data_IF_586474847512
#
_entry.id   IF_586474847512
#
_cell.length_a   1.000
_cell.length_b   1.000
_cell.length_c   1.000
_cell.angle_alpha   90.00
_cell.angle_beta   90.00
_cell.angle_gamma   90.00
#
_symmetry.space_group_name_H-M   'P 1'
#
loop_
_entity.id
_entity.type
_entity.pdbx_description
1 polymer ?
#
# COMPACT_ATOMS: atom_id res chain seq x y z
N UNK A 1 7.48 7.89 9.71
CA UNK A 1 7.81 8.61 8.70
C UNK A 1 7.62 7.67 7.57
N UNK A 2 6.92 8.25 6.20
CA UNK A 2 6.84 7.20 5.23
C UNK A 2 8.29 6.81 4.80
N UNK A 3 8.48 5.67 4.43
CA UNK A 3 10.03 5.31 3.91
C UNK A 3 10.00 5.82 2.29
N UNK A 4 9.17 6.47 1.85
CA UNK A 4 8.95 7.40 0.29
C UNK A 4 9.66 8.77 0.05
N UNK A 5 10.04 9.06 1.71
CA UNK A 5 9.90 10.65 2.31
C UNK A 5 11.61 10.47 2.67
N UNK A 6 12.17 9.85 2.77
CA UNK A 6 13.61 9.29 2.60
C UNK A 6 14.38 9.03 1.35
N UNK A 7 15.23 10.26 0.80
CA UNK A 7 16.03 9.95 -0.42
C UNK A 7 16.81 8.55 -0.82
N UNK A 8 17.11 8.31 0.81
CA UNK A 8 17.54 6.57 0.38
C UNK A 8 16.54 5.54 -0.26
N UNK A 9 15.81 5.75 -0.48
CA UNK A 9 14.14 4.92 -0.35
C UNK A 9 13.61 5.49 -1.59
N UNK A 10 14.46 6.30 -2.64
CA UNK A 10 13.18 6.72 -3.69
C UNK A 10 13.90 5.37 -4.93
N UNK A 11 12.51 5.27 -5.79
CA UNK A 11 12.71 4.07 -7.08
C UNK A 11 13.85 4.46 -7.79
N UNK A 12 13.83 6.00 -7.75
CA UNK A 12 14.39 6.20 -9.14
C UNK A 12 13.68 6.76 -10.41
N UNK A 13 11.98 5.93 -10.12
CA UNK A 13 10.89 6.68 -11.15
C UNK A 13 10.02 8.05 -10.20
N UNK A 14 10.34 9.09 -10.40
CA UNK A 14 9.51 10.15 -9.57
C UNK A 14 7.75 9.74 -9.91
N UNK A 15 7.38 8.95 -10.72
CA UNK A 15 5.64 8.98 -11.22
C UNK A 15 5.67 7.96 -10.08
N UNK A 16 5.77 6.77 -10.19
CA UNK A 16 6.40 5.68 -8.78
C UNK A 16 6.32 6.69 -7.49
N UNK A 17 7.14 6.96 -7.24
CA UNK A 17 7.85 7.82 -6.06
C UNK A 17 6.13 8.74 -5.47
N UNK A 18 5.78 9.84 -6.38
CA UNK A 18 4.60 10.33 -6.38
C UNK A 18 2.94 9.93 -5.51
N UNK A 19 3.36 8.16 -6.38
CA UNK A 19 2.20 7.48 -6.20
C UNK A 19 1.66 6.70 -4.97
N UNK A 20 3.11 6.08 -4.54
CA UNK A 20 3.56 6.06 -3.26
C UNK A 20 2.83 6.78 -2.39
N UNK A 21 3.61 8.09 -1.86
CA UNK A 21 3.57 8.95 -1.28
C UNK A 21 2.08 9.30 -1.32
N UNK A 22 1.28 9.71 -2.15
CA UNK A 22 -0.47 9.52 -2.39
C UNK A 22 -1.15 8.69 -1.78
N UNK A 23 -0.90 7.38 -1.85
CA UNK A 23 -1.18 6.57 -1.00
C UNK A 23 -0.93 6.44 0.27
N UNK A 24 0.35 6.91 0.77
CA UNK A 24 0.22 6.68 2.09
C UNK A 24 0.41 8.02 2.78
N UNK A 25 -0.57 8.72 2.31
CA UNK A 25 -1.43 10.07 2.84
C UNK A 25 -2.77 9.99 2.84
N UNK A 26 -3.45 9.21 2.12
CA UNK A 26 -4.25 8.26 2.21
C UNK A 26 -4.40 7.59 3.22
N UNK A 27 -3.71 6.80 3.69
CA UNK A 27 -3.52 5.58 4.36
C UNK A 27 -3.06 6.30 6.23
N UNK A 28 -2.60 7.59 5.99
CA UNK A 28 -2.63 8.46 7.20
C UNK A 28 -4.08 8.76 7.44
N UNK A 29 -4.55 9.35 6.70
CA UNK A 29 -5.61 10.30 6.72
C UNK A 29 -6.95 9.23 7.08
N UNK A 30 -6.79 7.80 6.40
CA UNK A 30 -7.50 6.97 7.43
C UNK A 30 -7.44 6.83 8.83
N UNK A 31 -5.96 6.48 8.95
CA UNK A 31 -5.04 6.17 10.49
C UNK A 31 -5.79 7.29 11.30
N UNK A 32 -6.11 8.49 10.87
CA UNK A 32 -6.28 9.97 11.26
C UNK A 32 -8.00 9.67 12.19
N UNK A 33 -8.61 9.00 10.93
CA UNK A 33 -10.24 8.77 10.72
C UNK A 33 -10.41 8.03 11.79
N UNK A 34 -9.95 6.92 11.94
CA UNK A 34 -10.57 5.42 13.07
C UNK A 34 -9.34 5.58 14.23
N UNK A 35 -8.96 6.83 14.54
CA UNK A 35 -8.31 7.15 15.69
C UNK A 35 -9.07 7.95 16.39
N UNK A 36 -9.71 9.01 15.61
CA UNK A 36 -10.58 9.67 16.68
C UNK A 36 -11.91 9.34 16.27
N UNK A 37 -12.30 8.70 15.47
CA UNK A 37 -13.73 8.15 15.42
C UNK A 37 -14.22 7.57 16.80
N UNK A 38 -15.74 8.55 17.27
CA UNK A 38 -16.39 8.58 18.43
C UNK A 38 -17.26 7.68 18.35
N UNK A 39 -17.74 6.85 17.22
CA UNK A 39 -18.23 5.89 16.49
C UNK A 39 -19.32 6.13 16.29
N UNK A 40 -19.15 7.36 15.31
CA UNK A 40 -20.34 8.13 14.54
C UNK A 40 -20.93 7.51 13.31
N UNK A 41 -19.78 6.39 12.92
CA UNK A 41 -20.10 5.46 11.28
C UNK A 41 -19.12 6.12 10.30
N UNK A 42 -17.22 6.52 10.63
CA UNK A 42 -16.49 6.94 9.59
C UNK A 42 -16.94 5.34 8.63
N UNK A 43 -16.85 6.08 7.59
CA UNK A 43 -17.41 5.52 6.31
C UNK A 43 -16.74 4.38 5.72
N UNK A 44 -17.54 2.66 5.80
CA UNK A 44 -16.61 1.79 5.61
C UNK A 44 -16.12 2.50 3.37
N UNK A 45 -16.87 3.45 3.13
CA UNK A 45 -16.17 4.14 1.76
C UNK A 45 -15.63 4.49 1.83
N UNK A 46 -14.24 5.03 2.48
CA UNK A 46 -12.67 5.34 3.06
C UNK A 46 -12.13 4.45 2.74
N UNK A 47 -12.62 3.21 3.36
CA UNK A 47 -12.07 1.99 3.08
C UNK A 47 -11.73 1.36 1.69
N UNK A 48 -12.97 1.36 1.52
CA UNK A 48 -13.53 0.98 -0.14
C UNK A 48 -12.51 1.78 -1.26
N UNK A 49 -12.70 3.19 -1.45
CA UNK A 49 -11.85 3.86 -2.23
C UNK A 49 -10.52 3.39 -1.76
N UNK A 50 -9.96 3.12 -0.69
CA UNK A 50 -8.65 2.78 -0.74
C UNK A 50 -8.33 1.36 -0.68
N UNK A 51 -8.96 0.58 -0.95
CA UNK A 51 -9.11 -0.84 -1.83
C UNK A 51 -8.89 -0.72 -3.16
N UNK A 52 -9.70 0.16 -3.69
CA UNK A 52 -9.55 0.24 -5.24
C UNK A 52 -8.55 0.83 -5.64
N UNK A 53 -7.85 1.98 -5.12
CA UNK A 53 -6.58 2.64 -5.05
C UNK A 53 -5.58 1.77 -5.67
N UNK A 54 -5.52 1.07 -4.35
CA UNK A 54 -4.05 0.42 -4.19
C UNK A 54 -4.50 -1.30 -5.20
N UNK A 55 -5.66 -1.78 -5.34
CA UNK A 55 -5.68 -2.70 -6.17
C UNK A 55 -5.35 -1.51 -8.18
N UNK A 56 -5.56 -0.80 -7.92
CA UNK A 56 -5.45 -0.13 -9.61
C UNK A 56 -3.95 0.33 -9.27
N UNK A 57 -2.79 0.86 -8.59
CA UNK A 57 -1.53 0.85 -7.94
C UNK A 57 -0.93 -0.59 -8.41
N UNK A 58 -1.60 -1.52 -7.19
CA UNK A 58 -0.64 -3.04 -7.35
C UNK A 58 -1.01 -3.36 -8.88
N UNK A 59 -1.91 -3.20 -9.67
CA UNK A 59 -1.98 -3.84 -10.94
C UNK A 59 -0.89 -3.21 -11.97
N UNK A 60 -0.55 -2.07 -11.47
CA UNK A 60 0.13 -0.85 -12.22
C UNK A 60 1.83 -1.94 -12.75
N UNK A 61 2.35 -2.27 -10.66
CA UNK A 61 3.25 -2.66 -10.77
C UNK A 61 3.33 -4.20 -11.11
N UNK A 62 2.86 -4.54 -11.34
CA UNK A 62 2.45 -6.52 -11.33
C UNK A 62 2.85 -6.27 -12.93
N UNK A 63 1.91 -5.47 -13.56
CA UNK A 63 2.07 -5.68 -15.15
C UNK A 63 3.86 -4.84 -15.72
N UNK A 64 4.45 -4.17 -14.69
CA UNK A 64 5.66 -3.49 -15.49
C UNK A 64 6.66 -4.11 -14.56
N UNK A 65 6.55 -5.01 -13.78
CA UNK A 65 7.70 -5.99 -13.05
C UNK A 65 7.32 -7.42 -14.02
N UNK A 66 6.38 -7.56 -14.55
CA UNK A 66 5.56 -8.92 -15.52
C UNK A 66 6.90 -8.59 -16.80
N UNK A 67 7.19 -7.41 -17.53
CA UNK A 67 7.83 -7.23 -18.32
C UNK A 67 9.06 -7.53 -18.30
N UNK A 68 9.78 -7.59 -17.19
CA UNK A 68 11.13 -7.79 -16.91
C UNK A 68 11.34 -9.50 -16.16
N UNK A 69 10.95 -9.49 -15.50
CA UNK A 69 11.06 -11.15 -14.93
C UNK A 69 9.69 -11.45 -14.12
N UNK A 70 9.09 -12.36 -14.74
CA UNK A 70 7.88 -13.42 -14.08
C UNK A 70 7.84 -13.74 -12.37
N UNK A 71 8.99 -14.26 -12.21
CA UNK A 71 9.21 -14.52 -10.60
C UNK A 71 8.77 -13.39 -9.89
N UNK A 72 9.15 -12.03 -10.05
CA UNK A 72 8.64 -10.59 -9.36
C UNK A 72 7.73 -10.50 -9.29
N UNK A 73 6.99 -10.61 -10.40
CA UNK A 73 5.41 -10.20 -10.58
C UNK A 73 4.62 -11.26 -9.62
N UNK A 74 5.01 -12.31 -9.51
CA UNK A 74 5.04 -13.37 -8.79
C UNK A 74 4.73 -13.11 -7.62
N UNK A 75 5.68 -12.87 -6.95
CA UNK A 75 6.23 -12.37 -5.46
C UNK A 75 5.34 -11.26 -5.64
N UNK A 76 5.10 -9.66 -5.91
CA UNK A 76 4.58 -8.84 -6.05
C UNK A 76 3.12 -9.35 -5.88
N UNK A 77 2.20 -9.81 -6.63
CA UNK A 77 1.09 -10.39 -6.80
C UNK A 77 0.69 -11.23 -5.14
N UNK A 78 1.26 -12.04 -5.04
CA UNK A 78 1.00 -12.56 -3.44
C UNK A 78 1.39 -11.80 -2.21
N UNK A 79 1.87 -10.91 -2.31
CA UNK A 79 2.26 -10.01 -1.30
C UNK A 79 0.57 -9.05 -1.69
N UNK A 80 1.15 -8.37 -2.65
CA UNK A 80 -0.58 -7.51 -2.67
C UNK A 80 -1.48 -8.21 -2.69
N UNK A 81 -1.97 -9.24 -2.96
CA UNK A 81 -3.06 -9.96 -2.22
C UNK A 81 -3.47 -10.17 -0.57
N UNK A 82 -2.13 -10.16 -0.11
CA UNK A 82 -2.09 -10.29 1.50
C UNK A 82 -2.90 -8.86 2.29
N UNK A 83 -1.61 -8.23 1.69
CA UNK A 83 -1.95 -6.21 1.62
C UNK A 83 -3.54 -5.96 1.69
N UNK A 84 -4.26 -6.40 0.42
CA UNK A 84 -5.58 -6.34 0.11
C UNK A 84 -6.63 -6.70 1.61
N UNK A 85 -6.72 -8.09 1.27
CA UNK A 85 -6.67 -8.76 2.44
C UNK A 85 -6.71 -8.24 3.96
N UNK A 86 -5.66 -7.94 4.45
CA UNK A 86 -5.50 -6.91 5.75
C UNK A 86 -6.94 -5.64 5.47
N UNK A 87 -6.49 -5.09 4.56
CA UNK A 87 -7.44 -3.63 4.35
C UNK A 87 -8.96 -4.45 4.27
N UNK A 88 -9.50 -5.52 3.22
CA UNK A 88 -11.04 -5.86 4.05
C UNK A 88 -11.09 -6.41 5.51
N UNK A 89 -10.13 -7.10 6.03
CA UNK A 89 -10.44 -7.08 7.57
C UNK A 89 -10.14 -5.57 8.22
N UNK A 90 -10.17 -4.74 8.00
CA UNK A 90 -10.23 -3.27 8.33
C UNK A 90 -11.97 -3.02 7.98
N UNK A 91 -12.28 -3.05 6.78
CA UNK A 91 -13.46 -2.91 6.89
C UNK A 91 -14.15 -3.61 6.93
N UNK A 92 -14.25 -4.67 7.48
CA UNK A 92 -15.44 -5.39 8.01
C UNK A 92 -15.58 -5.25 9.71
N UNK A 93 -14.40 -5.13 10.16
CA UNK A 93 -14.35 -4.44 11.63
C UNK A 93 -15.05 -3.06 11.77
N UNK A 94 -15.19 -2.18 10.74
CA UNK A 94 -16.10 -0.91 10.90
C UNK A 94 -17.38 -1.27 10.71
N UNK A 95 -17.44 -2.21 9.68
CA UNK A 95 -18.80 -2.52 9.23
C UNK A 95 -19.48 -3.23 11.02
N UNK A 96 -18.58 -3.95 11.38
CA UNK A 96 -19.30 -4.19 12.56
C UNK A 96 -19.10 -3.19 14.06
N UNK A 97 -19.01 -2.56 13.60
CA UNK A 97 -18.92 -1.21 14.68
C UNK A 97 -18.08 -1.54 15.77
N UNK A 98 -17.01 -1.80 15.47
CA UNK A 98 -15.96 -2.30 16.15
C UNK A 98 -14.39 -1.28 16.07
N UNK A 99 -14.43 -0.57 16.61
CA UNK A 99 -13.77 0.68 16.92
C UNK A 99 -11.90 0.23 17.31
N UNK A 100 -11.90 -0.57 18.48
CA UNK A 100 -10.51 -1.01 18.58
C UNK A 100 -10.20 -2.23 18.05
N UNK A 101 -10.82 -2.78 17.20
CA UNK A 101 -10.47 -3.91 16.56
C UNK A 101 -9.88 -3.47 14.74
N UNK A 102 -11.13 -2.66 14.68
CA UNK A 102 -10.60 -1.84 13.38
C UNK A 102 -9.58 -1.32 13.38
N UNK A 103 -9.33 -0.34 14.72
CA UNK A 103 -7.81 0.53 14.82
C UNK A 103 -6.46 -0.43 14.89
N UNK A 104 -6.77 -1.47 15.65
CA UNK A 104 -5.79 -2.73 15.86
C UNK A 104 -5.52 -3.47 14.19
N UNK A 105 -6.21 -3.71 13.50
CA UNK A 105 -6.52 -4.23 11.90
C UNK A 105 -5.26 -3.10 11.21
N UNK A 106 -6.29 -1.88 11.49
CA UNK A 106 -5.54 -0.82 10.78
C UNK A 106 -3.59 -0.53 10.75
N UNK A 107 -3.82 -0.81 12.01
CA UNK A 107 -2.15 -0.67 12.55
C UNK A 107 -1.38 -1.68 12.11
N UNK A 108 -1.81 -3.41 11.90
CA UNK A 108 -1.32 -4.13 11.15
C UNK A 108 -1.18 -4.15 9.78
N UNK A 109 -2.07 -3.44 8.86
CA UNK A 109 -1.78 -3.32 7.80
C UNK A 109 -1.01 -2.17 7.61
N UNK A 110 -0.92 -0.78 8.07
CA UNK A 110 0.41 -0.32 8.03
C UNK A 110 1.43 -0.60 8.22
N UNK A 111 1.76 -2.02 9.21
CA UNK A 111 2.79 -1.88 9.53
C UNK A 111 2.65 -3.36 8.28
N UNK A 112 2.60 -3.47 7.68
CA UNK A 112 2.50 -4.38 6.44
C UNK A 112 3.10 -3.60 5.07
N UNK A 113 2.64 -2.45 5.34
CA UNK A 113 2.39 -1.55 4.11
C UNK A 113 4.13 -1.01 4.03
N UNK A 114 4.69 -0.60 5.09
CA UNK A 114 5.79 -0.64 5.48
C UNK A 114 7.00 -1.32 4.71
N UNK A 115 6.37 -2.56 5.27
CA UNK A 115 7.30 -3.28 5.04
C UNK A 115 7.38 -3.75 3.50
N UNK A 116 6.33 -4.00 3.11
CA UNK A 116 5.98 -4.41 1.38
C UNK A 116 7.57 -2.96 0.52
N UNK A 117 6.88 -1.80 1.47
CA UNK A 117 7.63 -0.74 0.70
C UNK A 117 9.05 -0.75 0.54
N UNK A 118 10.04 -1.31 1.55
CA UNK A 118 11.09 -1.38 2.47
C UNK A 118 11.84 -2.76 1.63
N UNK A 119 10.61 -3.77 1.66
CA UNK A 119 11.54 -5.11 1.52
C UNK A 119 11.27 -5.55 -0.22
N UNK A 120 10.34 -5.43 -0.79
CA UNK A 120 9.76 -5.56 -1.91
C UNK A 120 10.07 -4.07 -3.02
N UNK A 121 8.93 -3.42 -2.83
CA UNK A 121 9.24 -2.23 -4.07
C UNK A 121 10.59 -1.37 -4.35
N UNK A 122 10.98 -1.09 -2.95
CA UNK A 122 12.19 -0.22 -3.14
C UNK A 122 13.45 -1.26 -3.88
N UNK A 123 13.61 -2.16 -3.84
CA UNK A 123 14.73 -3.49 -4.05
C UNK A 123 14.29 -3.71 -5.56
N UNK A 124 13.18 -4.01 -5.95
CA UNK A 124 12.66 -4.18 -7.41
C UNK A 124 12.54 -2.88 -8.09
N UNK A 125 12.06 -1.52 -7.68
CA UNK A 125 12.48 -0.58 -9.07
C UNK A 125 13.67 0.23 -9.41
N UNK A 126 14.61 -0.42 -8.54
CA UNK A 126 16.28 0.10 -8.67
C UNK A 126 16.50 -0.84 -9.55
N UNK A 127 16.36 -2.31 -9.65
CA UNK A 127 15.95 -3.01 -10.19
C UNK A 127 16.13 -2.70 -11.64
N UNK A 128 14.40 -2.45 -11.85
CA UNK A 128 13.95 -1.84 -12.91
C UNK A 128 14.26 -0.71 -13.83
N UNK A 129 14.81 0.09 -12.70
CA UNK A 129 15.37 1.37 -13.44
C UNK A 129 16.95 0.99 -14.19
N UNK A 130 18.11 0.35 -13.29
CA UNK A 130 18.82 -0.27 -13.74
C UNK A 130 19.09 -0.87 -14.86
N UNK A 131 17.46 -1.45 -14.92
CA UNK A 131 17.52 -2.95 -16.58
C UNK A 131 17.45 -1.87 -17.50
N UNK A 132 16.36 -0.58 -17.37
CA UNK A 132 16.50 0.26 -18.10
C UNK A 132 17.03 0.99 -18.98
N UNK A 133 18.22 1.70 -18.03
CA UNK A 133 19.56 1.92 -18.59
C UNK A 133 20.25 1.48 -19.55
N UNK A 134 20.41 -0.13 -19.71
CA UNK A 134 20.52 -0.47 -20.48
C UNK A 134 20.70 -0.22 -22.19
N UNK A 135 19.57 -0.67 -21.93
CA UNK A 135 18.58 -0.54 -23.38
C UNK A 135 18.68 1.15 -24.40
#
# INVERSE_FOLDING_TARGET
MSTWNNPDWASQNPEIDAEHKKLHQMVSSLTAVVKNDSGLGLSTEAVDILIERMNQHFGLEERSAARIDTESRDILHEDHTQLLTLLERVREAMTRRDGPEAHHRLLTFVAALDKHDLEIDVPLFRMMATTSAKV
#
